data_IF_186076880633
#
_entry.id   IF_186076880633
#
_cell.length_a   1.000
_cell.length_b   1.000
_cell.length_c   1.000
_cell.angle_alpha   90.00
_cell.angle_beta   90.00
_cell.angle_gamma   90.00
#
_symmetry.space_group_name_H-M   'P 1'
#
loop_
_entity.id
_entity.type
_entity.pdbx_description
1 polymer ?
#
# COMPACT_ATOMS: atom_id res chain seq x y z
N UNK A 1 83.26 14.93 -27.14
CA UNK A 1 82.37 14.27 -27.44
C UNK A 1 81.52 14.06 -26.81
N UNK A 2 80.38 15.38 -26.90
CA UNK A 2 79.46 15.48 -26.18
C UNK A 2 78.48 14.95 -26.48
N UNK A 3 77.93 13.78 -25.68
CA UNK A 3 76.50 13.46 -25.93
C UNK A 3 75.22 14.22 -24.94
N UNK A 4 74.36 15.26 -25.55
CA UNK A 4 73.81 15.85 -24.85
C UNK A 4 72.30 14.46 -24.47
N UNK A 5 72.38 14.17 -22.87
CA UNK A 5 71.25 13.97 -22.80
C UNK A 5 69.54 14.85 -23.23
N UNK A 6 68.66 14.57 -23.79
CA UNK A 6 67.54 14.82 -23.84
C UNK A 6 66.36 14.26 -23.15
N UNK A 7 65.34 14.83 -22.44
CA UNK A 7 64.27 14.23 -21.94
C UNK A 7 63.80 13.14 -22.94
N UNK A 8 63.88 12.26 -22.73
CA UNK A 8 62.47 11.04 -23.14
C UNK A 8 60.96 11.65 -22.43
N UNK A 9 60.42 12.49 -23.58
CA UNK A 9 59.06 12.47 -22.71
C UNK A 9 58.41 11.35 -23.37
N UNK A 10 57.69 10.16 -21.77
CA UNK A 10 56.60 9.51 -21.48
C UNK A 10 55.74 9.91 -21.91
N UNK A 11 54.88 10.02 -22.80
CA UNK A 11 53.37 10.05 -23.06
C UNK A 11 52.76 9.24 -22.01
N UNK A 12 52.52 9.15 -20.80
CA UNK A 12 51.66 8.32 -20.30
C UNK A 12 49.96 8.62 -20.64
N UNK A 13 49.31 8.59 -21.68
CA UNK A 13 48.40 8.57 -22.01
C UNK A 13 47.45 7.61 -20.69
N UNK A 14 47.10 8.63 -19.59
CA UNK A 14 45.94 7.74 -18.71
C UNK A 14 45.03 8.08 -19.30
N UNK A 15 44.19 6.68 -20.36
CA UNK A 15 42.61 6.57 -20.48
C UNK A 15 42.30 6.77 -18.91
N UNK A 16 41.53 8.14 -18.49
CA UNK A 16 40.55 7.73 -18.07
C UNK A 16 38.97 7.13 -18.14
N UNK A 17 39.14 5.78 -17.75
CA UNK A 17 37.47 5.25 -17.93
C UNK A 17 36.80 5.61 -17.06
N UNK A 18 36.18 6.77 -17.14
CA UNK A 18 34.44 6.93 -16.27
C UNK A 18 33.87 5.81 -17.06
N UNK A 19 33.66 5.50 -15.80
CA UNK A 19 32.72 4.32 -15.59
C UNK A 19 31.35 5.42 -15.42
N UNK A 20 30.78 5.83 -16.53
CA UNK A 20 29.27 5.94 -16.31
C UNK A 20 28.54 5.06 -15.50
N UNK A 21 28.54 5.21 -14.38
CA UNK A 21 27.58 4.52 -13.28
C UNK A 21 25.87 5.33 -13.82
N UNK A 22 25.43 4.66 -14.74
CA UNK A 22 24.42 5.05 -14.83
C UNK A 22 23.40 4.19 -14.06
N UNK A 23 23.10 5.15 -13.09
CA UNK A 23 22.06 4.89 -11.67
C UNK A 23 20.78 4.25 -12.71
N UNK A 24 20.45 3.62 -12.25
CA UNK A 24 19.04 2.62 -12.90
C UNK A 24 18.08 3.36 -11.97
N UNK A 25 16.86 4.40 -12.15
CA UNK A 25 16.44 4.80 -11.58
C UNK A 25 15.37 3.50 -11.64
N UNK A 26 14.92 3.82 -10.49
CA UNK A 26 13.39 2.71 -9.77
C UNK A 26 12.45 3.60 -11.31
N UNK A 27 11.68 2.72 -11.98
CA UNK A 27 11.08 2.84 -12.69
C UNK A 27 9.59 2.64 -12.12
N UNK A 28 8.46 3.05 -11.93
CA UNK A 28 7.44 2.43 -11.67
C UNK A 28 6.79 1.40 -12.88
N UNK A 29 6.12 0.22 -12.12
CA UNK A 29 5.79 -0.38 -13.00
C UNK A 29 4.20 -0.21 -12.85
N UNK A 30 3.82 0.57 -13.65
CA UNK A 30 2.52 0.87 -14.48
C UNK A 30 2.39 -0.33 -14.51
N UNK A 31 1.31 -1.34 -13.49
CA UNK A 31 0.13 -2.27 -13.42
C UNK A 31 -0.75 -2.08 -15.10
N UNK A 32 -0.37 -3.16 -16.11
CA UNK A 32 -1.45 -2.35 -17.03
C UNK A 32 -3.14 -2.89 -16.63
N UNK A 33 -3.57 -2.29 -15.85
CA UNK A 33 -4.89 -2.04 -15.19
C UNK A 33 -5.24 -1.21 -16.56
N UNK A 34 -5.09 -1.39 -18.06
CA UNK A 34 -5.81 -1.19 -18.24
C UNK A 34 -6.93 -2.14 -18.67
N UNK A 35 -8.28 -1.49 -18.25
CA UNK A 35 -9.14 -1.99 -18.75
C UNK A 35 -9.32 -1.63 -20.44
N UNK A 36 -8.76 -3.10 -20.78
CA UNK A 36 -8.83 -3.56 -22.60
C UNK A 36 -10.13 -2.94 -23.16
N UNK A 37 -10.52 -1.82 -23.27
CA UNK A 37 -11.45 -1.27 -24.61
C UNK A 37 -12.52 -2.26 -24.73
N UNK A 38 -13.22 -2.16 -23.98
CA UNK A 38 -15.39 -2.05 -24.35
C UNK A 38 -15.48 -3.00 -25.27
N UNK A 39 -15.65 -4.17 -25.19
CA UNK A 39 -15.91 -5.51 -26.31
C UNK A 39 -15.43 -5.20 -27.51
N UNK A 40 -14.05 -5.00 -28.55
CA UNK A 40 -13.65 -5.76 -29.31
C UNK A 40 -12.76 -6.62 -29.41
N UNK A 41 -13.10 -7.98 -29.91
CA UNK A 41 -12.71 -9.22 -30.14
C UNK A 41 -11.13 -9.39 -30.91
N UNK A 42 -10.88 -10.32 -30.11
CA UNK A 42 -9.40 -10.66 -31.51
C UNK A 42 -8.37 -9.38 -32.05
N UNK A 43 -8.10 -8.73 -30.54
CA UNK A 43 -6.62 -7.48 -30.56
C UNK A 43 -5.88 -8.17 -31.30
N UNK A 44 -4.83 -8.01 -31.84
CA UNK A 44 -3.45 -8.69 -32.16
C UNK A 44 -2.46 -8.04 -30.80
N UNK A 45 -1.98 -8.65 -30.27
CA UNK A 45 -0.61 -8.01 -28.83
C UNK A 45 0.43 -7.08 -30.07
N UNK A 46 0.24 -7.20 -31.48
CA UNK A 46 1.35 -6.26 -31.96
C UNK A 46 0.32 -4.93 -31.82
N UNK A 47 -0.63 -4.40 -31.47
CA UNK A 47 -1.62 -3.75 -31.44
C UNK A 47 -0.39 -2.46 -30.91
N UNK A 48 -0.46 -0.91 -31.16
CA UNK A 48 1.03 -0.26 -30.63
C UNK A 48 -0.39 0.24 -29.49
N UNK A 49 -1.48 0.36 -29.00
CA UNK A 49 -2.03 0.81 -27.87
C UNK A 49 -2.18 -0.12 -26.75
N UNK A 50 -1.45 -1.87 -26.75
CA UNK A 50 -1.19 -2.39 -26.35
C UNK A 50 0.34 -2.38 -25.71
N UNK A 51 0.75 -1.05 -24.63
CA UNK A 51 1.81 -0.98 -24.07
C UNK A 51 2.96 -2.29 -23.45
N UNK A 52 4.07 -2.33 -23.29
CA UNK A 52 4.36 -3.29 -22.58
C UNK A 52 3.86 -4.82 -23.00
N UNK A 53 3.39 -5.30 -24.14
CA UNK A 53 3.64 -6.70 -24.88
C UNK A 53 4.28 -6.39 -25.95
N UNK A 54 4.79 -8.12 -26.35
CA UNK A 54 5.77 -8.21 -28.06
C UNK A 54 5.25 -9.88 -28.14
N UNK A 55 5.07 -9.86 -29.32
CA UNK A 55 4.41 -10.92 -29.85
C UNK A 55 3.34 -11.06 -30.66
N UNK A 56 3.38 -12.60 -31.71
CA UNK A 56 2.19 -12.83 -32.34
C UNK A 56 1.52 -14.29 -31.66
N UNK A 57 0.24 -13.33 -31.09
CA UNK A 57 -0.90 -13.93 -30.08
C UNK A 57 -1.62 -12.83 -30.39
N UNK A 58 -3.23 -13.42 -29.98
CA UNK A 58 -4.19 -12.56 -30.12
C UNK A 58 -5.11 -12.48 -28.77
N UNK A 59 -6.13 -11.22 -28.43
CA UNK A 59 -6.72 -11.00 -27.36
C UNK A 59 -8.23 -11.24 -27.53
N UNK A 60 -8.93 -12.16 -27.24
CA UNK A 60 -10.14 -12.64 -27.51
C UNK A 60 -11.17 -12.55 -26.18
N UNK A 61 -12.44 -11.79 -26.56
CA UNK A 61 -13.51 -11.65 -25.44
C UNK A 61 -14.34 -13.41 -26.05
N UNK A 62 -13.99 -13.72 -24.60
CA UNK A 62 -14.79 -15.57 -25.17
C UNK A 62 -15.19 -15.95 -24.22
N UNK A 63 -16.59 -16.61 -24.24
CA UNK A 63 -17.21 -17.17 -23.73
C UNK A 63 -16.61 -18.56 -22.63
N UNK A 64 -17.10 -18.65 -21.61
CA UNK A 64 -16.73 -19.62 -20.19
C UNK A 64 -16.87 -20.71 -21.24
N UNK A 65 -15.34 -21.32 -21.09
CA UNK A 65 -15.34 -22.83 -20.32
C UNK A 65 -13.78 -23.19 -19.80
N UNK A 66 -14.58 -23.59 -17.85
CA UNK A 66 -13.31 -23.59 -17.44
C UNK A 66 -12.25 -22.65 -16.32
N UNK A 67 -13.14 -21.55 -16.18
CA UNK A 67 -12.94 -20.67 -15.03
C UNK A 67 -11.50 -19.87 -14.83
N UNK A 68 -10.95 -19.12 -16.39
CA UNK A 68 -10.11 -18.24 -16.21
C UNK A 68 -10.49 -16.75 -17.31
N UNK A 69 -10.65 -15.63 -16.61
CA UNK A 69 -10.56 -14.65 -17.33
C UNK A 69 -11.44 -14.70 -17.86
N UNK A 70 -12.18 -13.09 -18.32
CA UNK A 70 -13.05 -12.62 -19.65
C UNK A 70 -12.20 -12.58 -20.97
N UNK A 71 -10.82 -12.76 -20.79
CA UNK A 71 -9.81 -12.46 -21.75
C UNK A 71 -9.15 -13.80 -22.21
N UNK A 72 -9.04 -14.80 -22.99
CA UNK A 72 -7.52 -15.44 -23.37
C UNK A 72 -7.13 -15.10 -24.28
N UNK A 73 -5.44 -15.16 -23.90
CA UNK A 73 -4.48 -15.32 -25.06
C UNK A 73 -4.53 -16.28 -25.91
N UNK A 74 -4.61 -16.22 -27.39
CA UNK A 74 -4.84 -16.76 -28.13
C UNK A 74 -4.04 -17.16 -28.90
N UNK A 75 -2.77 -18.43 -28.82
CA UNK A 75 -1.83 -18.63 -29.81
C UNK A 75 -1.92 -19.55 -31.11
N UNK A 76 -1.80 -19.51 -32.25
CA UNK A 76 -2.19 -20.36 -33.37
C UNK A 76 -1.03 -21.03 -34.10
N UNK A 77 0.19 -21.39 -32.79
CA UNK A 77 0.51 -22.65 -33.18
C UNK A 77 1.64 -22.45 -31.86
N UNK A 78 3.03 -22.49 -32.55
CA UNK A 78 4.07 -22.80 -31.88
C UNK A 78 4.81 -20.87 -31.59
N UNK A 79 4.00 -19.94 -31.18
CA UNK A 79 4.11 -18.73 -31.33
C UNK A 79 4.39 -18.58 -29.67
N UNK A 80 4.60 -17.40 -29.58
CA UNK A 80 5.40 -16.79 -28.06
C UNK A 80 4.34 -15.49 -28.00
N UNK A 81 3.95 -15.40 -26.82
CA UNK A 81 4.14 -13.70 -26.31
C UNK A 81 4.64 -13.44 -25.08
N UNK A 82 5.20 -12.10 -25.10
CA UNK A 82 6.15 -11.63 -23.83
C UNK A 82 5.70 -10.53 -23.55
N UNK A 83 5.37 -10.41 -21.95
CA UNK A 83 5.65 -9.22 -21.40
C UNK A 83 6.93 -8.31 -21.30
N UNK A 84 6.80 -7.60 -21.38
CA UNK A 84 8.28 -6.69 -21.70
C UNK A 84 8.37 -5.44 -20.60
N UNK A 85 8.77 -5.73 -19.46
CA UNK A 85 9.63 -4.66 -18.34
C UNK A 85 10.87 -4.46 -18.88
N UNK A 86 11.04 -3.06 -18.20
CA UNK A 86 12.33 -2.43 -18.67
C UNK A 86 13.52 -2.69 -17.13
N UNK A 87 12.81 -3.41 -16.67
CA UNK A 87 13.53 -3.79 -15.33
C UNK A 87 14.45 -4.50 -15.30
N UNK A 88 15.85 -4.57 -15.03
CA UNK A 88 17.48 -5.18 -14.94
C UNK A 88 17.06 -6.45 -13.84
N UNK A 89 16.79 -7.59 -13.75
CA UNK A 89 16.76 -8.72 -12.89
C UNK A 89 18.23 -8.55 -12.22
N UNK A 90 17.92 -8.10 -10.88
CA UNK A 90 19.22 -8.55 -10.54
C UNK A 90 19.89 -9.69 -9.82
N UNK A 91 20.72 -9.93 -9.82
CA UNK A 91 21.77 -11.29 -9.15
C UNK A 91 21.16 -11.63 -7.74
N UNK A 92 20.48 -12.27 -6.99
CA UNK A 92 20.07 -12.62 -5.93
C UNK A 92 18.97 -12.13 -5.62
N UNK A 93 18.21 -10.92 -6.18
CA UNK A 93 17.13 -10.94 -5.72
C UNK A 93 16.11 -12.00 -6.47
N UNK A 94 14.78 -12.01 -5.34
CA UNK A 94 13.76 -12.85 -6.33
C UNK A 94 12.75 -11.68 -6.47
N UNK A 95 12.08 -12.35 -7.33
CA UNK A 95 10.84 -11.46 -8.14
C UNK A 95 9.46 -11.90 -8.29
N UNK A 96 8.27 -11.95 -7.88
CA UNK A 96 7.04 -12.71 -8.35
C UNK A 96 6.47 -11.45 -9.47
N UNK A 97 5.76 -12.79 -10.38
CA UNK A 97 4.94 -12.04 -11.53
C UNK A 97 3.71 -12.65 -11.07
N UNK A 98 2.69 -11.44 -10.87
CA UNK A 98 0.92 -11.68 -10.61
C UNK A 98 0.21 -11.51 -11.54
N UNK A 99 -0.53 -12.43 -12.09
CA UNK A 99 -1.51 -12.07 -12.77
C UNK A 99 -2.63 -11.97 -12.30
N UNK A 100 -3.69 -11.06 -12.14
CA UNK A 100 -4.59 -10.66 -11.21
C UNK A 100 -5.46 -10.47 -12.54
N UNK A 101 -6.20 -11.88 -12.76
CA UNK A 101 -7.49 -12.33 -13.38
C UNK A 101 -8.61 -11.89 -12.69
N UNK A 102 -9.93 -11.00 -12.63
CA UNK A 102 -10.86 -11.19 -11.80
C UNK A 102 -11.79 -11.08 -12.65
N UNK A 103 -13.12 -12.30 -12.22
CA UNK A 103 -13.84 -12.72 -13.39
C UNK A 103 -15.57 -12.41 -13.27
N UNK A 104 -15.42 -11.86 -11.82
CA UNK A 104 -16.35 -10.70 -11.42
C UNK A 104 -16.02 -9.36 -11.08
N UNK A 105 -17.04 -8.21 -11.15
CA UNK A 105 -16.75 -6.97 -10.57
C UNK A 105 -16.08 -7.66 -8.61
N UNK A 106 -15.04 -8.36 -8.94
CA UNK A 106 -14.81 -8.35 -7.30
C UNK A 106 -13.81 -6.95 -7.00
N UNK A 107 -14.66 -6.20 -6.13
CA UNK A 107 -14.61 -5.23 -5.77
C UNK A 107 -13.63 -4.93 -4.67
N UNK A 108 -13.48 -6.17 -4.08
CA UNK A 108 -12.17 -6.56 -2.83
C UNK A 108 -10.73 -5.69 -3.67
N UNK A 109 -10.38 -4.75 -2.59
CA UNK A 109 -9.06 -4.54 -3.10
C UNK A 109 -7.84 -5.22 -2.29
N UNK A 110 -7.35 -6.28 -3.10
CA UNK A 110 -6.13 -7.02 -2.43
C UNK A 110 -4.91 -6.09 -2.61
N UNK A 111 -4.46 -5.51 -0.93
CA UNK A 111 -3.40 -4.85 -1.31
C UNK A 111 -1.95 -5.63 -1.63
N UNK A 112 -1.48 -4.72 -2.22
CA UNK A 112 0.29 -5.03 -2.92
C UNK A 112 0.46 -5.92 -2.09
N UNK A 113 0.75 -5.55 -0.28
CA UNK A 113 1.66 -6.59 0.31
C UNK A 113 0.74 -7.35 1.16
N UNK A 114 -0.19 -7.73 0.37
CA UNK A 114 -1.41 -9.04 1.16
C UNK A 114 -0.82 -10.15 1.19
N UNK A 115 -1.23 -11.22 1.98
CA UNK A 115 -0.61 -12.25 2.68
C UNK A 115 -1.68 -13.23 1.98
N UNK A 116 -3.43 -12.94 2.90
CA UNK A 116 -4.41 -12.98 2.78
C UNK A 116 -5.29 -11.59 2.21
N UNK A 117 -6.11 -12.46 0.95
CA UNK A 117 -7.35 -10.97 0.56
C UNK A 117 -7.90 -10.99 -0.71
N UNK A 118 -8.98 -10.77 -0.79
CA UNK A 118 -10.11 -10.79 -1.82
C UNK A 118 -9.75 -12.38 -2.64
N UNK A 119 -9.64 -12.64 -3.69
CA UNK A 119 -9.73 -13.73 -4.45
C UNK A 119 -8.03 -14.35 -3.67
N UNK A 120 -6.98 -14.07 -3.21
CA UNK A 120 -5.89 -14.39 -2.65
C UNK A 120 -5.91 -15.02 -1.51
N UNK A 121 -6.20 -16.78 -1.50
CA UNK A 121 -6.52 -17.23 -0.83
C UNK A 121 -7.41 -17.20 0.09
N UNK A 122 -8.69 -17.16 -1.12
CA UNK A 122 -10.31 -17.13 -1.04
C UNK A 122 -10.52 -16.22 0.73
N UNK A 123 -10.14 -15.02 0.40
CA UNK A 123 -10.08 -14.01 1.37
C UNK A 123 -11.48 -13.53 1.58
N UNK A 124 -12.19 -13.00 0.20
CA UNK A 124 -13.70 -12.51 0.52
C UNK A 124 -13.95 -14.36 0.37
N UNK A 125 -14.34 -14.77 0.84
CA UNK A 125 -14.97 -16.50 0.72
C UNK A 125 -15.72 -16.40 -0.90
N UNK A 126 -15.27 -16.15 -1.99
CA UNK A 126 -16.34 -16.38 -3.14
C UNK A 126 -15.42 -17.47 -4.12
N UNK A 127 -14.34 -18.03 -3.64
CA UNK A 127 -14.04 -18.83 -4.39
C UNK A 127 -14.70 -20.42 -4.97
N UNK A 128 -15.82 -20.61 -3.48
CA UNK A 128 -16.99 -21.18 -4.49
C UNK A 128 -17.98 -20.32 -4.63
N UNK A 129 -18.11 -20.63 -6.64
CA UNK A 129 -19.38 -19.84 -7.28
C UNK A 129 -20.55 -20.31 -7.49
N UNK A 130 -20.65 -21.62 -6.49
CA UNK A 130 -21.93 -23.00 -6.80
C UNK A 130 -23.04 -21.42 -6.08
N UNK A 131 -24.53 -21.66 -6.39
CA UNK A 131 -25.59 -20.82 -6.31
C UNK A 131 -26.41 -21.71 -4.86
N UNK A 132 -25.55 -22.75 -4.02
CA UNK A 132 -25.95 -23.62 -3.12
C UNK A 132 -25.33 -22.56 -1.81
N UNK A 133 -26.39 -22.23 -1.09
CA UNK A 133 -26.31 -21.79 -0.28
C UNK A 133 -25.43 -21.69 1.41
N UNK A 134 -25.46 -22.49 1.49
CA UNK A 134 -24.78 -23.44 2.75
C UNK A 134 -23.73 -24.61 2.41
N UNK A 135 -22.58 -24.01 2.61
CA UNK A 135 -21.30 -24.94 2.36
C UNK A 135 -20.20 -25.33 2.60
N UNK A 136 -19.78 -26.48 3.07
CA UNK A 136 -18.88 -26.77 4.38
C UNK A 136 -17.14 -26.28 4.13
N UNK A 137 -16.69 -26.74 5.28
CA UNK A 137 -15.34 -26.68 4.45
C UNK A 137 -14.46 -27.12 3.72
N UNK A 138 -14.65 -28.68 3.34
CA UNK A 138 -14.51 -29.36 2.32
C UNK A 138 -14.78 -28.35 0.95
N UNK A 139 -15.71 -27.68 0.81
CA UNK A 139 -16.18 -27.08 -0.16
C UNK A 139 -15.44 -25.71 -0.28
N UNK A 140 -14.76 -25.05 0.83
CA UNK A 140 -13.98 -23.63 1.21
C UNK A 140 -12.68 -24.18 0.44
N UNK A 141 -12.50 -23.53 -0.54
CA UNK A 141 -10.88 -23.53 -0.68
C UNK A 141 -10.08 -22.86 0.17
N UNK A 142 -8.89 -23.26 0.31
CA UNK A 142 -8.27 -22.70 1.39
C UNK A 142 -8.18 -22.65 2.69
N UNK A 143 -9.58 -22.68 3.68
CA UNK A 143 -9.93 -22.66 4.57
C UNK A 143 -10.00 -23.98 5.04
N UNK A 144 -9.46 -24.48 6.10
CA UNK A 144 -9.96 -25.69 6.99
C UNK A 144 -10.51 -26.02 8.23
N UNK A 145 -11.68 -26.51 8.63
CA UNK A 145 -11.81 -26.70 9.98
C UNK A 145 -10.61 -27.24 10.81
N UNK A 146 -10.20 -26.42 12.05
CA UNK A 146 -9.52 -26.61 12.85
C UNK A 146 -9.58 -27.99 13.72
N UNK A 147 -10.93 -27.69 14.12
CA UNK A 147 -11.79 -28.15 15.11
C UNK A 147 -11.96 -29.80 14.68
N UNK A 148 -11.68 -29.88 13.65
CA UNK A 148 -11.14 -31.19 12.98
C UNK A 148 -12.92 -31.61 11.77
N UNK A 149 -13.80 -31.55 11.74
CA UNK A 149 -15.00 -31.72 11.02
C UNK A 149 -14.75 -30.93 9.69
N UNK A 150 -14.38 -31.36 8.34
CA UNK A 150 -14.65 -30.62 7.67
C UNK A 150 -15.72 -30.48 6.99
N UNK A 151 -16.78 -31.28 7.17
CA UNK A 151 -17.79 -31.10 6.39
C UNK A 151 -18.96 -30.40 7.22
N UNK A 152 -18.33 -29.41 8.16
CA UNK A 152 -19.31 -28.17 8.88
C UNK A 152 -19.54 -27.21 8.01
N UNK A 153 -20.37 -26.58 7.97
CA UNK A 153 -20.87 -25.58 7.44
C UNK A 153 -19.43 -24.54 7.95
N UNK A 154 -19.17 -23.68 6.78
CA UNK A 154 -18.03 -22.72 6.25
C UNK A 154 -18.41 -21.89 5.76
N UNK A 155 -19.29 -21.77 4.99
CA UNK A 155 -19.24 -20.70 4.43
C UNK A 155 -21.31 -20.42 3.66
N UNK A 156 -21.92 -18.94 3.78
CA UNK A 156 -23.44 -19.02 3.50
C UNK A 156 -23.24 -18.27 2.31
N UNK A 157 -24.89 -18.21 1.90
CA UNK A 157 -24.83 -16.71 0.75
C UNK A 157 -25.14 -16.00 1.54
N UNK A 158 -24.98 -14.79 0.93
CA UNK A 158 -25.36 -13.22 1.87
C UNK A 158 -26.48 -13.09 0.91
N UNK A 159 -27.56 -13.36 0.42
CA UNK A 159 -28.58 -13.08 -0.03
C UNK A 159 -28.86 -11.95 -0.66
N UNK A 160 -30.05 -11.61 -0.13
CA UNK A 160 -30.36 -9.83 -0.31
C UNK A 160 -29.56 -8.56 0.45
N UNK A 161 -28.98 -9.09 1.46
CA UNK A 161 -27.87 -8.50 2.15
C UNK A 161 -26.94 -7.33 1.72
N UNK A 162 -26.61 -6.07 1.49
CA UNK A 162 -25.78 -5.34 0.93
C UNK A 162 -24.50 -5.81 1.87
N UNK A 163 -23.77 -6.70 1.18
CA UNK A 163 -22.57 -7.43 1.39
C UNK A 163 -21.56 -6.32 0.93
N UNK A 164 -20.22 -6.44 1.84
CA UNK A 164 -18.98 -5.57 0.48
C UNK A 164 -18.70 -6.57 -1.13
N UNK A 165 -19.09 -7.41 -0.84
CA UNK A 165 -18.33 -8.30 -2.69
C UNK A 165 -20.00 -9.07 -3.09
N UNK A 166 -21.10 -9.12 -2.45
CA UNK A 166 -22.09 -9.81 -2.59
C UNK A 166 -22.89 -11.06 -3.55
N UNK A 167 -21.25 -12.20 -2.87
CA UNK A 167 -22.39 -13.56 -2.84
C UNK A 167 -22.22 -14.49 -1.75
N UNK A 168 -20.72 -14.16 -1.12
CA UNK A 168 -20.69 -15.50 0.26
C UNK A 168 -19.67 -14.59 1.23
N UNK A 169 -20.14 -14.97 2.73
CA UNK A 169 -19.37 -15.03 3.50
C UNK A 169 -19.26 -16.10 4.91
N UNK A 170 -18.32 -16.17 5.24
CA UNK A 170 -17.43 -17.35 6.71
C UNK A 170 -19.03 -17.01 7.67
N UNK A 171 -19.56 -18.04 7.44
CA UNK A 171 -20.17 -18.49 8.74
C UNK A 171 -19.42 -19.07 10.18
N UNK A 172 -19.25 -18.11 10.95
CA UNK A 172 -18.82 -18.16 12.27
C UNK A 172 -19.76 -18.53 13.28
N UNK A 173 -19.43 -19.69 14.29
CA UNK A 173 -20.30 -19.60 15.93
C UNK A 173 -19.38 -19.41 16.82
N UNK A 174 -20.10 -19.07 17.76
CA UNK A 174 -19.07 -19.17 19.05
C UNK A 174 -19.46 -20.41 19.94
N UNK A 175 -19.91 -21.58 19.42
CA UNK A 175 -19.69 -22.82 19.69
C UNK A 175 -18.57 -23.90 20.02
N UNK A 176 -17.61 -23.26 19.16
CA UNK A 176 -16.42 -23.66 18.92
C UNK A 176 -15.95 -24.93 17.99
N UNK A 177 -16.76 -25.11 17.17
CA UNK A 177 -17.11 -26.07 16.41
C UNK A 177 -16.50 -25.75 15.04
N UNK A 178 -16.67 -24.28 14.49
CA UNK A 178 -16.13 -23.54 13.43
C UNK A 178 -14.78 -22.65 13.16
N UNK A 179 -13.65 -23.30 13.80
CA UNK A 179 -12.43 -22.74 13.83
C UNK A 179 -11.85 -22.76 12.74
N UNK A 180 -12.47 -21.50 11.75
CA UNK A 180 -11.34 -21.04 10.28
C UNK A 180 -10.15 -20.85 10.40
N UNK A 181 -9.33 -21.72 10.18
CA UNK A 181 -7.95 -21.94 9.96
C UNK A 181 -7.30 -21.93 8.10
N UNK A 182 -5.89 -21.36 8.45
CA UNK A 182 -5.83 -21.17 6.73
C UNK A 182 -4.04 -21.23 6.62
N UNK A 183 -3.32 -21.83 6.08
CA UNK A 183 -2.02 -22.35 6.03
C UNK A 183 -1.40 -20.85 4.55
N UNK A 184 -1.51 -19.45 5.04
CA UNK A 184 -0.61 -18.47 4.56
C UNK A 184 0.25 -19.01 3.45
N UNK A 185 0.98 -19.75 3.10
CA UNK A 185 2.36 -20.02 2.73
C UNK A 185 3.32 -19.04 2.95
N UNK A 186 3.14 -18.05 3.90
CA UNK A 186 3.88 -17.20 4.43
C UNK A 186 5.00 -17.44 4.81
N UNK A 187 6.37 -17.15 5.40
CA UNK A 187 7.29 -17.29 6.24
C UNK A 187 7.78 -16.37 6.63
N UNK A 188 7.42 -16.03 8.04
CA UNK A 188 7.54 -15.30 9.11
C UNK A 188 9.40 -14.61 9.01
N UNK A 189 9.47 -13.36 8.99
CA UNK A 189 10.59 -13.12 9.60
C UNK A 189 10.60 -12.24 11.25
N UNK A 190 11.33 -12.46 11.67
CA UNK A 190 11.09 -11.18 13.18
C UNK A 190 11.25 -10.13 13.27
N UNK A 191 10.60 -9.39 13.67
CA UNK A 191 10.70 -8.16 14.18
C UNK A 191 9.71 -7.54 12.98
N UNK A 192 9.23 -7.35 11.97
CA UNK A 192 8.32 -7.71 10.71
C UNK A 192 6.98 -7.50 11.58
N UNK A 193 6.03 -6.25 11.19
CA UNK A 193 4.40 -6.23 11.92
C UNK A 193 3.31 -6.94 10.74
N UNK A 194 2.15 -7.35 11.08
CA UNK A 194 1.13 -7.50 9.76
C UNK A 194 -0.31 -6.54 10.27
N UNK A 195 -0.40 -6.72 9.62
CA UNK A 195 -1.95 -5.85 9.69
C UNK A 195 -2.83 -6.63 9.12
N UNK A 196 -4.29 -6.24 9.88
CA UNK A 196 -5.63 -7.14 9.83
C UNK A 196 -6.68 -5.83 9.42
N UNK A 197 -7.78 -6.59 8.33
CA UNK A 197 -8.58 -5.99 8.32
C UNK A 197 -9.89 -6.80 7.96
N UNK A 198 -10.79 -6.36 8.49
CA UNK A 198 -12.24 -7.27 7.77
C UNK A 198 -13.64 -6.77 8.10
N UNK A 199 -14.84 -7.37 7.11
CA UNK A 199 -16.17 -6.53 7.75
C UNK A 199 -16.68 -8.24 8.03
N UNK A 200 -17.74 -8.04 9.25
CA UNK A 200 -17.84 -8.82 10.08
C UNK A 200 -19.30 -8.46 10.54
N UNK A 201 -20.13 -8.76 11.09
CA UNK A 201 -21.97 -8.62 11.65
C UNK A 201 -21.97 -9.58 12.77
N UNK A 202 -23.13 -9.50 13.15
CA UNK A 202 -23.62 -10.52 14.43
C UNK A 202 -24.99 -10.72 13.71
N UNK A 203 -25.08 -11.94 14.44
CA UNK A 203 -26.26 -12.80 13.98
C UNK A 203 -27.32 -13.47 14.45
N UNK A 204 -28.18 -14.09 14.58
CA UNK A 204 -28.69 -14.99 15.29
C UNK A 204 -27.96 -15.27 16.68
N UNK A 205 -28.92 -14.72 17.60
CA UNK A 205 -28.32 -15.12 18.93
C UNK A 205 -26.77 -15.30 19.37
N UNK A 206 -25.92 -13.92 19.00
CA UNK A 206 -24.64 -13.61 19.20
C UNK A 206 -25.10 -12.50 20.06
N UNK A 207 -24.53 -12.19 21.33
CA UNK A 207 -24.68 -11.67 22.46
C UNK A 207 -23.93 -10.20 22.01
N UNK A 208 -24.64 -9.44 21.48
CA UNK A 208 -23.85 -8.12 20.95
C UNK A 208 -22.95 -7.49 22.36
N UNK A 209 -23.26 -7.62 23.60
CA UNK A 209 -22.39 -7.16 24.88
C UNK A 209 -21.35 -7.64 25.32
N UNK A 210 -21.40 -9.09 24.68
CA UNK A 210 -20.00 -10.01 25.46
C UNK A 210 -19.61 -10.99 24.46
N UNK A 211 -20.47 -11.28 22.94
CA UNK A 211 -19.34 -12.21 21.90
C UNK A 211 -18.62 -11.13 21.36
N UNK A 212 -17.58 -11.78 20.78
CA UNK A 212 -16.03 -11.19 19.82
C UNK A 212 -15.52 -11.77 19.10
N UNK A 213 -15.16 -11.87 17.70
CA UNK A 213 -14.58 -12.33 16.87
C UNK A 213 -12.98 -12.34 17.04
N UNK A 214 -12.40 -13.73 17.28
CA UNK A 214 -10.80 -13.77 17.31
C UNK A 214 -10.14 -14.22 15.88
N UNK A 215 -9.58 -13.05 15.99
CA UNK A 215 -8.05 -13.46 14.89
C UNK A 215 -6.80 -13.88 16.01
N UNK A 216 -6.44 -15.20 15.24
CA UNK A 216 -5.00 -15.73 16.07
C UNK A 216 -3.96 -16.14 14.90
N UNK A 217 -2.63 -15.12 14.82
CA UNK A 217 -1.69 -15.68 14.09
C UNK A 217 -1.02 -17.16 15.00
N UNK A 218 -0.70 -18.06 14.29
CA UNK A 218 -0.19 -19.19 14.70
C UNK A 218 1.16 -19.90 14.01
N UNK A 219 1.61 -20.62 15.05
CA UNK A 219 2.50 -21.00 14.18
C UNK A 219 2.37 -23.01 14.18
N UNK A 220 3.46 -23.81 13.57
CA UNK A 220 2.98 -25.33 14.43
C UNK A 220 4.06 -25.86 13.86
N UNK A 221 4.41 -26.91 15.09
CA UNK A 221 5.58 -27.36 14.75
C UNK A 221 6.52 -27.78 13.51
N UNK A 222 5.71 -28.33 12.74
CA UNK A 222 6.17 -28.50 11.18
C UNK A 222 6.18 -28.42 10.09
N UNK A 223 5.21 -26.78 10.58
CA UNK A 223 5.30 -26.35 9.60
C UNK A 223 4.10 -26.67 8.54
N UNK A 224 3.16 -28.00 9.01
CA UNK A 224 1.76 -28.33 8.39
C UNK A 224 0.56 -28.26 9.38
N UNK A 225 -0.36 -27.99 8.22
CA UNK A 225 -2.03 -27.88 9.40
C UNK A 225 -2.20 -28.76 10.82
N UNK A 226 -1.45 -30.15 10.30
CA UNK A 226 -1.36 -30.97 11.45
C UNK A 226 -0.56 -31.10 12.34
N UNK A 227 0.35 -30.33 12.64
CA UNK A 227 1.56 -29.89 13.49
C UNK A 227 0.79 -29.20 14.89
N UNK A 228 1.70 -29.45 15.57
CA UNK A 228 1.38 -29.22 17.17
C UNK A 228 1.00 -27.25 17.25
N UNK A 229 -0.30 -27.05 17.10
CA UNK A 229 -0.33 -25.14 17.14
C UNK A 229 0.77 -24.92 18.34
N UNK A 230 1.04 -23.53 18.53
CA UNK A 230 1.92 -22.24 18.97
C UNK A 230 1.27 -21.25 18.48
N UNK A 231 0.51 -20.24 19.43
CA UNK A 231 0.18 -19.39 19.11
C UNK A 231 0.87 -18.27 19.09
N UNK A 232 0.67 -17.15 18.51
CA UNK A 232 2.30 -15.55 18.28
C UNK A 232 1.05 -15.13 19.46
N UNK A 233 0.18 -14.60 18.51
CA UNK A 233 -0.74 -13.07 18.95
C UNK A 233 -2.72 -13.32 18.61
N UNK A 234 -3.22 -13.05 19.62
CA UNK A 234 -4.52 -12.94 19.36
C UNK A 234 -5.08 -11.73 19.26
N UNK A 235 -5.91 -10.97 18.51
CA UNK A 235 -7.00 -10.07 18.51
C UNK A 235 -8.59 -9.85 18.32
N UNK A 236 -8.97 -9.15 19.35
CA UNK A 236 -10.72 -9.23 18.69
C UNK A 236 -10.90 -7.88 18.69
N UNK A 237 -12.22 -8.55 17.89
CA UNK A 237 -12.95 -7.55 17.21
C UNK A 237 -13.23 -6.40 18.06
N UNK A 238 -13.60 -6.26 19.25
CA UNK A 238 -14.80 -5.77 20.20
C UNK A 238 -16.04 -6.53 19.75
N UNK A 239 -16.81 -6.24 20.97
CA UNK A 239 -18.22 -6.60 20.93
C UNK A 239 -19.16 -5.26 19.95
N UNK A 240 -19.79 -6.16 19.23
CA UNK A 240 -21.21 -5.59 18.01
C UNK A 240 -21.27 -4.22 18.29
N UNK A 241 -20.89 -3.21 17.38
CA UNK A 241 -21.49 -1.71 17.82
C UNK A 241 -23.17 -1.68 16.53
N UNK A 242 -23.27 -2.31 15.66
CA UNK A 242 -24.70 -2.49 14.93
C UNK A 242 -25.19 -3.73 14.52
N UNK A 243 -26.23 -3.80 15.21
CA UNK A 243 -27.32 -4.96 15.02
C UNK A 243 -27.56 -5.54 13.72
N UNK A 244 -26.80 -6.49 13.22
CA UNK A 244 -27.30 -7.13 12.43
C UNK A 244 -26.66 -6.62 10.59
N UNK A 245 -26.04 -5.82 10.93
CA UNK A 245 -24.85 -4.92 9.42
C UNK A 245 -23.76 -4.83 9.60
N UNK A 246 -23.41 -4.81 8.56
CA UNK A 246 -21.96 -5.34 8.72
C UNK A 246 -21.00 -3.89 9.21
N UNK A 247 -20.23 -3.76 9.74
CA UNK A 247 -18.97 -3.44 10.77
C UNK A 247 -17.49 -3.87 10.26
N UNK A 248 -16.99 -2.50 9.91
CA UNK A 248 -15.14 -2.88 9.28
C UNK A 248 -14.31 -2.92 10.94
N UNK A 249 -13.57 -4.33 11.04
CA UNK A 249 -12.91 -3.50 11.70
C UNK A 249 -11.29 -4.15 11.20
N UNK A 250 -10.34 -3.12 11.67
CA UNK A 250 -9.13 -2.95 11.25
C UNK A 250 -7.61 -2.74 12.45
N UNK A 251 -7.03 -3.96 12.25
CA UNK A 251 -5.82 -3.68 13.93
C UNK A 251 -4.34 -4.05 13.32
N UNK A 252 -3.57 -3.80 13.74
CA UNK A 252 -2.05 -4.45 13.88
C UNK A 252 -1.65 -5.06 14.71
N UNK A 253 -1.11 -6.36 14.37
CA UNK A 253 -0.70 -7.23 15.34
C UNK A 253 0.91 -6.96 15.76
N UNK A 254 1.47 -7.12 17.05
CA UNK A 254 2.86 -6.87 17.39
C UNK A 254 3.66 -7.01 16.50
N UNK A 255 5.14 -6.82 16.91
CA UNK A 255 6.40 -7.51 15.92
C UNK A 255 6.43 -8.93 16.35
N UNK A 256 6.60 -9.67 14.95
CA UNK A 256 6.81 -10.98 15.01
C UNK A 256 7.69 -11.48 16.14
N UNK A 257 8.03 -12.23 17.35
CA UNK A 257 8.82 -12.82 17.89
C UNK A 257 9.82 -13.27 17.40
N UNK A 258 11.43 -13.48 17.56
CA UNK A 258 12.28 -14.18 17.21
C UNK A 258 11.70 -15.80 17.37
N UNK A 259 10.89 -16.17 18.25
CA UNK A 259 10.99 -17.91 18.06
C UNK A 259 9.59 -17.76 17.25
N UNK A 260 9.03 -17.04 16.60
CA UNK A 260 8.56 -17.87 15.14
C UNK A 260 9.38 -17.30 13.87
N UNK A 261 10.09 -16.97 13.95
CA UNK A 261 11.04 -16.61 12.68
C UNK A 261 11.74 -17.80 12.01
N UNK A 262 11.34 -17.10 10.61
CA UNK A 262 11.56 -18.49 9.66
C UNK A 262 10.51 -19.63 9.58
N UNK A 263 9.54 -19.92 10.44
CA UNK A 263 8.12 -20.63 10.45
C UNK A 263 7.19 -20.40 9.48
N UNK A 264 6.56 -21.27 9.22
CA UNK A 264 5.00 -20.71 8.04
C UNK A 264 4.07 -20.05 8.87
N UNK A 265 3.45 -19.27 8.86
CA UNK A 265 2.51 -18.52 9.02
C UNK A 265 1.20 -19.53 9.01
N UNK A 266 -0.30 -19.52 10.05
CA UNK A 266 -1.05 -19.92 10.23
C UNK A 266 -2.01 -19.04 10.43
N UNK A 267 -3.29 -18.84 10.09
CA UNK A 267 -4.14 -18.13 10.98
C UNK A 267 -5.19 -18.30 11.24
N UNK A 268 -5.95 -18.23 12.29
CA UNK A 268 -7.23 -18.93 12.92
C UNK A 268 -8.03 -17.14 12.73
N UNK A 269 -9.03 -17.70 12.59
CA UNK A 269 -10.33 -16.13 12.63
C UNK A 269 -11.49 -17.89 13.43
N UNK A 270 -11.94 -17.10 14.59
CA UNK A 270 -12.99 -18.18 15.26
C UNK A 270 -14.28 -17.24 15.80
N UNK A 271 -15.31 -17.57 16.71
CA UNK A 271 -16.16 -16.58 17.26
C UNK A 271 -15.97 -17.02 18.45
N UNK A 272 -15.98 -16.19 19.84
CA UNK A 272 -15.85 -16.78 21.43
C UNK A 272 -16.78 -15.99 21.82
N UNK A 273 -17.39 -16.75 22.39
CA UNK A 273 -18.59 -16.84 23.72
C UNK A 273 -18.31 -16.36 24.93
N UNK A 274 -18.51 -15.12 25.06
CA UNK A 274 -18.66 -14.39 26.10
C UNK A 274 -19.29 -14.47 27.17
N UNK A 275 -20.67 -14.87 26.84
CA UNK A 275 -21.94 -14.88 27.92
C UNK A 275 -22.39 -16.27 28.51
N UNK A 276 -21.18 -17.22 28.27
CA UNK A 276 -21.39 -18.79 28.07
C UNK A 276 -22.54 -19.63 27.51
N UNK A 277 -23.03 -18.42 26.43
CA UNK A 277 -24.30 -19.40 25.28
C UNK A 277 -23.45 -19.56 24.29
N UNK A 278 -22.94 -21.07 23.84
CA UNK A 278 -22.28 -21.35 22.60
C UNK A 278 -23.58 -21.79 21.61
N UNK A 279 -24.57 -20.46 21.24
CA UNK A 279 -25.54 -20.61 20.14
C UNK A 279 -25.15 -19.49 18.86
N UNK A 280 -24.69 -18.74 19.42
CA UNK A 280 -24.06 -17.80 18.86
C UNK A 280 -23.67 -17.62 17.26
N UNK A 281 -24.05 -16.58 16.15
CA UNK A 281 -23.91 -16.66 14.82
C UNK A 281 -23.37 -15.55 14.45
N UNK A 282 -22.04 -15.68 13.95
CA UNK A 282 -21.68 -14.47 12.92
C UNK A 282 -21.59 -14.50 11.62
N UNK A 283 -21.15 -13.66 11.04
CA UNK A 283 -20.70 -13.48 9.33
C UNK A 283 -19.18 -12.76 9.17
N UNK A 284 -18.55 -13.21 8.40
CA UNK A 284 -17.32 -12.78 8.34
C UNK A 284 -16.80 -12.27 6.63
N UNK A 285 -16.70 -11.25 6.37
CA UNK A 285 -16.63 -11.14 4.97
C UNK A 285 -15.00 -10.32 4.30
N UNK A 286 -14.65 -10.12 3.49
CA UNK A 286 -13.03 -9.14 3.09
C UNK A 286 -11.90 -9.63 4.12
N UNK A 287 -12.15 -10.94 4.17
CA UNK A 287 -10.45 -10.81 5.28
C UNK A 287 -9.44 -10.87 4.39
N UNK A 288 -8.76 -9.76 5.13
CA UNK A 288 -7.55 -9.44 4.74
C UNK A 288 -6.14 -9.58 5.64
N UNK A 289 -5.07 -10.12 5.49
CA UNK A 289 -4.16 -10.03 6.27
C UNK A 289 -2.98 -9.43 5.54
N UNK A 290 -2.25 -8.92 5.44
CA UNK A 290 -0.75 -7.95 4.73
C UNK A 290 0.01 -7.97 5.50
N UNK A 291 1.57 -7.63 4.79
CA UNK A 291 2.11 -7.01 6.20
C UNK A 291 2.08 -5.27 6.15
N UNK A 292 2.91 -5.14 7.12
CA UNK A 292 2.06 -3.86 7.58
C UNK A 292 3.14 -2.62 6.86
N UNK A 293 2.28 -1.72 6.19
CA UNK A 293 3.01 -0.63 5.44
C UNK A 293 3.22 0.31 6.17
N UNK A 294 4.24 1.11 6.33
CA UNK A 294 4.36 1.81 7.40
C UNK A 294 4.00 3.23 5.87
N UNK A 295 3.89 3.23 4.98
CA UNK A 295 4.07 4.43 3.79
C UNK A 295 2.91 4.64 3.72
N UNK A 296 2.14 6.26 3.65
CA UNK A 296 1.01 6.73 3.92
C UNK A 296 1.00 7.63 3.12
N UNK A 297 2.20 8.10 2.68
CA UNK A 297 2.80 9.20 1.29
C UNK A 297 3.87 8.97 0.45
N UNK A 298 4.59 8.73 -0.59
CA UNK A 298 5.59 8.37 -1.01
C UNK A 298 5.79 8.21 -2.37
N UNK A 299 6.50 7.58 -2.90
CA UNK A 299 6.71 7.71 -4.63
C UNK A 299 5.45 6.50 -4.80
N UNK A 300 4.56 6.66 -5.87
CA UNK A 300 3.61 5.86 -6.08
C UNK A 300 2.19 5.75 -4.97
N UNK A 301 2.04 6.61 -4.12
CA UNK A 301 1.50 6.68 -3.58
C UNK A 301 0.97 7.93 -2.89
N UNK A 302 -0.50 8.92 -3.13
CA UNK A 302 -0.64 10.27 -3.11
C UNK A 302 0.22 11.16 -3.73
N UNK A 303 0.93 11.15 -4.55
CA UNK A 303 2.10 11.79 -5.59
C UNK A 303 2.86 12.17 -4.55
N UNK A 304 3.52 11.05 -3.83
CA UNK A 304 4.33 12.04 -2.72
C UNK A 304 5.96 12.38 -3.45
N UNK A 305 6.08 11.25 -4.81
CA UNK A 305 7.14 12.07 -5.67
C UNK A 305 6.75 13.29 -6.97
N UNK A 306 5.91 13.42 -6.51
CA UNK A 306 5.45 14.54 -8.06
C UNK A 306 5.57 13.86 -9.35
N UNK A 307 5.08 12.44 -9.44
CA UNK A 307 5.05 12.14 -11.17
C UNK A 307 4.00 11.78 -11.68
N UNK A 308 2.70 11.92 -10.57
CA UNK A 308 1.21 11.30 -11.28
C UNK A 308 0.98 12.23 -12.33
N UNK A 309 1.07 13.59 -12.48
CA UNK A 309 0.75 14.14 -13.95
C UNK A 309 2.04 13.59 -14.68
N UNK A 310 1.25 13.33 -15.74
CA UNK A 310 2.14 12.91 -16.95
C UNK A 310 2.29 14.21 -18.34
N UNK A 311 1.71 14.82 -17.73
CA UNK A 311 1.94 16.49 -18.78
C UNK A 311 3.31 16.57 -18.77
N UNK A 312 3.91 16.67 -20.50
CA UNK A 312 4.55 18.01 -20.88
C UNK A 312 5.04 19.13 -20.56
N UNK A 313 4.13 19.94 -19.99
CA UNK A 313 4.18 21.07 -19.76
C UNK A 313 4.98 21.73 -18.67
N UNK A 314 6.07 22.66 -18.60
CA UNK A 314 7.02 22.59 -17.40
C UNK A 314 6.18 22.98 -16.24
N UNK A 315 5.12 24.10 -16.38
CA UNK A 315 5.05 24.33 -14.96
C UNK A 315 3.33 24.03 -14.97
N UNK A 316 3.03 23.20 -13.58
CA UNK A 316 2.23 23.09 -13.04
C UNK A 316 1.40 23.52 -12.14
N UNK A 317 -0.30 23.71 -11.86
CA UNK A 317 -0.62 24.24 -10.66
C UNK A 317 -1.12 23.19 -9.84
N UNK A 318 -1.96 23.72 -8.31
CA UNK A 318 -1.83 22.73 -7.57
C UNK A 318 -3.31 22.16 -8.05
N UNK A 319 -4.65 22.94 -8.76
CA UNK A 319 -5.13 22.58 -9.28
C UNK A 319 -4.78 20.78 -10.34
N UNK A 320 -3.55 20.69 -10.73
CA UNK A 320 -3.10 20.10 -11.88
C UNK A 320 -2.29 18.96 -11.11
N UNK A 321 -1.97 19.36 -10.16
CA UNK A 321 -0.97 18.21 -9.14
C UNK A 321 -1.57 17.61 -8.68
N UNK A 322 -1.95 16.42 -8.81
CA UNK A 322 -2.73 14.79 -8.28
C UNK A 322 -2.58 15.01 -6.31
N UNK A 323 -3.25 14.74 -5.86
CA UNK A 323 -3.12 14.81 -4.24
C UNK A 323 -2.68 15.98 -3.48
N UNK A 324 -2.42 17.04 -4.05
CA UNK A 324 -1.34 18.12 -3.23
C UNK A 324 -2.52 18.95 -3.41
N UNK A 325 -3.16 19.52 -2.00
CA UNK A 325 -4.16 20.75 -2.40
C UNK A 325 -3.44 21.99 -1.72
N UNK A 326 -3.57 23.21 -2.12
CA UNK A 326 -2.77 24.35 -1.46
C UNK A 326 -3.52 24.92 -0.46
N UNK A 327 -2.98 24.99 0.41
CA UNK A 327 -3.12 25.78 1.64
C UNK A 327 -3.41 27.37 1.96
N UNK A 328 -2.76 27.72 0.80
CA UNK A 328 -2.15 29.08 0.85
C UNK A 328 -3.13 30.02 -0.37
N UNK A 329 -2.56 30.23 -1.23
CA UNK A 329 -3.12 31.31 -2.28
C UNK A 329 -3.92 31.17 -3.44
N UNK A 330 -4.61 29.67 -2.66
CA UNK A 330 -5.68 28.98 -3.86
C UNK A 330 -5.08 28.07 -5.10
N UNK A 331 -5.76 26.98 -5.68
CA UNK A 331 -5.05 25.81 -5.82
C UNK A 331 -4.73 26.24 -7.42
N UNK A 332 -5.13 27.66 -8.38
CA UNK A 332 -4.32 28.53 -9.50
C UNK A 332 -3.24 28.48 -9.37
N UNK A 333 -2.48 28.45 -7.94
CA UNK A 333 -0.83 29.06 -7.77
C UNK A 333 -0.23 28.02 -8.16
N UNK A 334 1.47 28.16 -9.02
CA UNK A 334 2.04 27.66 -9.29
C UNK A 334 2.48 26.10 -8.12
N UNK A 335 2.86 25.25 -8.44
CA UNK A 335 3.13 24.06 -7.57
C UNK A 335 3.92 23.32 -7.88
N UNK A 336 4.27 23.14 -9.41
CA UNK A 336 5.55 21.93 -9.82
C UNK A 336 5.91 22.25 -10.92
N UNK A 337 7.46 22.05 -11.05
CA UNK A 337 7.67 22.24 -12.34
C UNK A 337 9.00 20.51 -12.63
N UNK A 338 9.03 21.11 -14.02
CA UNK A 338 10.22 19.95 -14.42
C UNK A 338 11.37 20.53 -14.46
N UNK A 339 11.38 21.64 -14.52
CA UNK A 339 13.00 22.62 -14.28
C UNK A 339 13.16 22.08 -12.82
N UNK A 340 14.44 21.53 -12.70
CA UNK A 340 15.75 21.45 -12.03
C UNK A 340 14.74 19.99 -11.27
N UNK A 341 14.65 19.13 -12.18
CA UNK A 341 14.26 17.54 -11.37
C UNK A 341 15.00 17.00 -10.72
N UNK A 342 14.70 16.88 -9.14
CA UNK A 342 15.50 15.31 -9.01
C UNK A 342 15.17 13.84 -9.22
N UNK A 343 15.85 13.29 -10.10
CA UNK A 343 15.41 11.48 -10.23
C UNK A 343 14.91 11.81 -11.59
N UNK A 344 14.69 12.59 -12.45
CA UNK A 344 13.99 12.68 -13.57
C UNK A 344 12.37 13.02 -13.34
N UNK A 345 12.03 13.73 -12.13
CA UNK A 345 10.94 13.63 -11.30
C UNK A 345 10.60 15.29 -11.99
N UNK A 346 9.00 15.53 -11.57
CA UNK A 346 8.63 17.12 -11.44
C UNK A 346 9.14 17.17 -9.78
N UNK A 347 9.19 18.93 -9.42
CA UNK A 347 9.55 18.88 -8.12
C UNK A 347 9.01 20.13 -7.96
N UNK A 348 8.65 20.32 -6.12
CA UNK A 348 7.68 21.57 -6.04
C UNK A 348 8.23 22.43 -6.32
N UNK A 349 7.28 23.73 -6.13
CA UNK A 349 7.95 25.66 -5.87
C UNK A 349 7.22 26.08 -4.44
N UNK A 350 8.57 25.76 -3.66
CA UNK A 350 8.16 26.43 -2.48
C UNK A 350 8.21 27.92 -2.67
N UNK A 351 7.28 28.71 -2.78
CA UNK A 351 7.62 30.28 -2.24
C UNK A 351 7.46 30.82 -1.04
N UNK A 352 8.54 31.89 -0.92
CA UNK A 352 8.47 32.20 0.47
C UNK A 352 7.56 33.93 1.06
N UNK A 353 6.92 33.54 0.00
CA UNK A 353 5.51 34.73 0.75
C UNK A 353 4.71 33.61 0.94
N UNK A 354 4.65 34.37 2.72
CA UNK A 354 3.98 33.31 3.93
C UNK A 354 2.30 32.85 3.46
N UNK A 355 2.10 33.78 2.13
CA UNK A 355 0.30 33.15 2.09
C UNK A 355 0.28 32.19 0.50
N UNK A 356 1.16 32.08 -0.15
CA UNK A 356 1.11 31.50 -1.70
C UNK A 356 0.98 29.99 -2.03
N UNK A 357 2.27 29.12 -1.24
CA UNK A 357 2.62 27.77 -1.44
C UNK A 357 2.54 27.06 -0.14
N UNK A 358 1.30 26.64 0.09
CA UNK A 358 1.52 25.23 1.17
C UNK A 358 0.63 23.84 0.48
N UNK A 359 2.25 23.36 0.53
CA UNK A 359 1.50 21.90 0.10
C UNK A 359 0.82 21.30 0.85
N UNK A 360 -0.78 20.39 0.77
CA UNK A 360 -1.31 19.71 1.97
C UNK A 360 -1.53 18.60 1.26
N UNK A 361 -1.75 17.04 2.11
CA UNK A 361 -2.19 15.90 1.35
C UNK A 361 -2.58 15.61 2.36
N UNK A 362 -3.84 14.92 2.49
CA UNK A 362 -4.29 14.05 2.99
C UNK A 362 -3.70 12.59 3.13
N UNK A 363 -3.19 12.03 3.76
CA UNK A 363 -2.72 11.28 4.34
C UNK A 363 -3.54 9.82 4.16
N UNK A 364 -4.77 9.53 4.28
CA UNK A 364 -5.92 9.03 4.30
C UNK A 364 -5.38 8.23 6.07
N UNK A 365 -4.53 8.53 6.73
CA UNK A 365 -4.64 7.91 8.23
C UNK A 365 -5.54 7.90 9.00
N UNK A 366 -6.15 7.27 9.44
CA UNK A 366 -6.87 7.68 11.10
C UNK A 366 -5.94 7.56 12.36
N UNK A 367 -5.72 8.76 13.03
CA UNK A 367 -4.91 8.76 13.64
C UNK A 367 -5.37 8.03 15.07
N UNK A 368 -3.58 7.55 15.47
CA UNK A 368 -4.10 6.47 16.84
C UNK A 368 -3.09 7.18 17.94
N UNK A 369 -3.57 6.93 18.83
CA UNK A 369 -2.48 7.60 20.67
C UNK A 369 -1.54 6.92 20.40
N UNK A 370 -0.11 7.77 20.77
CA UNK A 370 1.41 7.01 20.33
C UNK A 370 1.81 6.83 18.91
N UNK A 371 1.23 6.65 17.88
CA UNK A 371 1.32 6.68 16.71
C UNK A 371 2.79 8.09 16.48
N UNK A 372 4.15 7.52 15.73
CA UNK A 372 5.17 8.26 15.70
C UNK A 372 4.99 8.32 14.06
N UNK A 373 5.03 9.34 13.60
CA UNK A 373 4.78 10.04 12.10
C UNK A 373 6.76 9.88 11.62
N UNK A 374 7.12 10.09 10.50
CA UNK A 374 8.36 9.74 10.21
C UNK A 374 8.23 10.74 8.38
N UNK A 375 8.99 11.69 8.33
CA UNK A 375 9.04 12.39 6.99
C UNK A 375 10.22 12.22 6.52
N UNK A 376 10.24 12.02 5.35
CA UNK A 376 11.61 12.05 4.81
C UNK A 376 11.18 12.69 3.25
N UNK A 377 12.38 13.84 2.92
CA UNK A 377 12.10 14.18 1.79
C UNK A 377 13.75 14.60 1.21
N UNK A 378 13.59 15.22 0.10
CA UNK A 378 14.89 15.92 -0.72
C UNK A 378 14.51 17.37 -0.78
N UNK A 379 15.29 18.23 -0.56
CA UNK A 379 15.28 19.35 -0.66
C UNK A 379 15.91 20.75 -1.32
N UNK A 380 16.06 21.29 -2.11
CA UNK A 380 17.35 22.29 -2.02
C UNK A 380 16.62 23.54 -1.98
N UNK A 381 17.84 24.59 -1.89
CA UNK A 381 17.25 26.03 -2.40
C UNK A 381 17.55 26.40 -3.55
N UNK A 382 16.46 27.89 -3.89
CA UNK A 382 16.95 27.71 -5.28
C UNK A 382 16.87 29.50 -5.73
N UNK A 383 16.02 30.39 -5.85
CA UNK A 383 16.54 31.70 -6.45
C UNK A 383 15.92 32.43 -5.80
N UNK A 384 17.00 33.29 -4.77
CA UNK A 384 16.58 34.12 -3.56
C UNK A 384 16.62 33.23 -2.20
N UNK A 385 16.51 32.33 -2.36
CA UNK A 385 16.76 31.64 -0.80
C UNK A 385 17.49 31.85 0.42
N UNK A 386 17.29 32.48 1.76
CA UNK A 386 18.42 32.76 2.24
C UNK A 386 18.78 31.57 3.02
N UNK A 387 19.77 31.07 2.79
CA UNK A 387 20.58 30.09 3.21
C UNK A 387 20.43 30.07 4.64
N UNK A 388 20.65 31.09 5.48
CA UNK A 388 20.63 31.47 6.73
C UNK A 388 20.12 31.87 7.94
N UNK A 389 19.02 31.76 6.72
CA UNK A 389 17.16 31.93 7.29
C UNK A 389 16.50 31.22 7.24
N UNK A 390 16.09 30.70 5.82
CA UNK A 390 14.92 30.41 5.51
C UNK A 390 14.87 28.40 5.60
N UNK A 391 13.93 27.53 5.62
CA UNK A 391 13.70 26.29 6.09
C UNK A 391 13.14 25.58 5.59
N UNK A 392 12.48 24.76 5.02
CA UNK A 392 11.20 23.89 5.18
C UNK A 392 10.59 23.48 6.24
N UNK A 393 9.69 24.14 6.18
CA UNK A 393 8.24 23.66 7.70
C UNK A 393 7.70 22.56 7.19
N UNK A 394 7.29 21.42 7.96
CA UNK A 394 6.26 20.37 7.85
C UNK A 394 5.96 19.97 9.30
N UNK A 395 4.48 20.28 9.10
CA UNK A 395 3.49 20.50 9.98
C UNK A 395 2.74 18.81 9.91
N UNK A 396 2.08 18.34 10.82
CA UNK A 396 1.05 17.53 11.14
C UNK A 396 0.16 18.02 11.75
N UNK A 397 -1.31 18.06 10.77
CA UNK A 397 -2.84 18.38 11.60
C UNK A 397 -4.22 17.86 11.44
N UNK A 398 -4.85 17.96 11.96
CA UNK A 398 -6.11 17.47 12.00
C UNK A 398 -7.32 18.51 11.34
N UNK A 399 -8.37 18.50 10.93
CA UNK A 399 -9.44 19.36 10.87
C UNK A 399 -10.77 19.12 11.79
N UNK A 400 -11.54 20.02 11.58
CA UNK A 400 -12.70 19.68 12.51
C UNK A 400 -13.85 18.82 11.87
N UNK A 401 -13.48 18.39 10.37
CA UNK A 401 -14.45 17.58 9.85
C UNK A 401 -13.90 16.65 8.83
N UNK A 402 -12.72 16.55 9.53
CA UNK A 402 -11.85 15.17 8.34
C UNK A 402 -12.13 15.97 7.21
N UNK A 403 -11.95 17.11 6.43
CA UNK A 403 -12.01 17.47 5.00
C UNK A 403 -10.57 18.30 4.99
N UNK A 404 -9.58 18.55 4.30
CA UNK A 404 -8.18 18.61 4.14
C UNK A 404 -8.34 20.19 4.17
N UNK A 405 -9.67 21.17 3.49
CA UNK A 405 -10.09 22.06 3.89
C UNK A 405 -10.38 22.76 5.11
N UNK A 406 -10.71 21.77 5.49
CA UNK A 406 -11.65 21.98 6.60
C UNK A 406 -11.12 22.96 7.95
N UNK A 407 -11.54 23.79 9.30
CA UNK A 407 -10.71 24.42 10.45
C UNK A 407 -9.70 23.27 10.77
N UNK A 408 -8.73 23.87 10.91
CA UNK A 408 -7.00 23.17 10.82
C UNK A 408 -6.83 23.08 12.72
N UNK A 409 -6.37 22.42 12.99
CA UNK A 409 -5.99 22.29 14.05
C UNK A 409 -4.20 21.49 14.40
N UNK A 410 -3.02 22.10 14.27
CA UNK A 410 -1.77 21.92 13.82
C UNK A 410 -1.43 21.05 15.42
N UNK A 411 -1.04 19.78 15.22
CA UNK A 411 -0.81 18.98 15.97
C UNK A 411 0.70 19.55 16.57
N UNK A 412 1.40 19.27 15.33
CA UNK A 412 3.65 19.27 15.60
C UNK A 412 3.91 20.45 14.35
N UNK A 413 4.87 21.08 14.00
CA UNK A 413 5.86 21.66 13.37
C UNK A 413 7.54 21.04 13.62
N UNK A 414 8.41 20.36 12.36
CA UNK A 414 9.34 20.22 12.17
C UNK A 414 10.02 21.25 11.31
N UNK A 415 10.98 21.80 11.55
CA UNK A 415 11.72 22.26 10.47
C UNK A 415 13.37 21.78 10.03
N UNK A 416 13.43 21.64 8.64
CA UNK A 416 14.66 21.10 8.47
C UNK A 416 15.87 21.97 8.55
N UNK A 417 16.52 21.37 8.45
CA UNK A 417 17.92 22.01 8.91
C UNK A 417 17.84 23.47 7.86
N UNK A 418 18.82 24.68 8.44
CA UNK A 418 19.61 25.44 7.28
C UNK A 418 19.85 24.69 6.11
N UNK A 419 20.15 25.38 5.01
CA UNK A 419 20.72 24.83 3.75
C UNK A 419 22.13 25.07 4.03
N UNK A 420 22.51 23.93 4.00
CA UNK A 420 24.76 23.73 3.79
C UNK A 420 25.16 23.95 2.51
N UNK A 421 24.43 23.76 1.09
CA UNK A 421 24.84 23.71 1.03
C UNK A 421 24.25 24.04 -0.58
N UNK A 422 24.15 25.41 -0.97
CA UNK A 422 23.50 26.21 -2.51
C UNK A 422 23.76 25.58 -3.78
N UNK A 423 22.58 25.83 -4.02
CA UNK A 423 21.71 25.28 -4.87
C UNK A 423 21.83 23.36 -5.32
N UNK A 424 21.91 23.04 -3.95
CA UNK A 424 22.16 21.40 -3.80
C UNK A 424 21.14 20.37 -3.65
N UNK A 425 20.87 19.21 -3.60
CA UNK A 425 19.65 18.47 -3.46
C UNK A 425 20.61 18.21 -2.00
N UNK A 426 19.62 18.21 -0.92
CA UNK A 426 20.08 17.87 0.67
C UNK A 426 18.49 17.18 1.02
N UNK A 427 19.06 15.86 1.75
CA UNK A 427 18.31 14.85 2.59
C UNK A 427 17.53 15.41 3.76
N UNK A 428 16.90 15.20 4.20
CA UNK A 428 16.22 15.30 5.54
C UNK A 428 15.32 14.30 6.23
N UNK A 429 15.44 13.98 6.80
CA UNK A 429 14.13 12.38 7.86
C UNK A 429 14.42 13.34 9.43
N UNK A 430 12.93 12.61 9.72
CA UNK A 430 12.33 13.66 10.92
C UNK A 430 11.45 12.88 11.73
N UNK A 431 11.40 12.55 12.86
CA UNK A 431 10.14 11.78 13.58
C UNK A 431 9.32 13.35 14.19
N UNK A 432 8.39 13.10 14.12
CA UNK A 432 7.26 14.06 15.09
C UNK A 432 7.47 13.21 16.64
N UNK A 433 7.01 14.11 17.29
CA UNK A 433 6.54 13.58 18.71
C UNK A 433 5.00 12.30 18.71
N UNK A 434 5.00 11.59 19.62
CA UNK A 434 4.13 10.74 19.89
C UNK A 434 2.91 11.03 19.78
N UNK A 435 1.54 10.71 18.51
CA UNK A 435 0.46 11.09 18.60
C UNK A 435 -0.23 11.41 20.14
N UNK A 436 -1.12 12.73 20.23
CA UNK A 436 -1.51 12.93 21.92
C UNK A 436 -3.40 11.68 21.50
N UNK A 437 -3.47 11.48 22.75
CA UNK A 437 -4.93 10.84 22.99
C UNK A 437 -5.61 11.84 22.53
N UNK A 438 -5.94 13.13 22.31
CA UNK A 438 -6.91 14.35 21.87
C UNK A 438 -6.61 14.28 20.68
N UNK A 439 -5.98 13.51 19.87
CA UNK A 439 -5.70 13.61 18.22
C UNK A 439 -6.01 12.18 17.99
N UNK A 440 -6.62 11.50 18.87
CA UNK A 440 -6.82 9.86 18.35
C UNK A 440 -8.55 9.73 17.60
N UNK A 441 -8.12 8.77 16.45
CA UNK A 441 -9.33 8.58 15.68
C UNK A 441 -10.10 9.74 14.79
N UNK A 442 -9.10 10.68 14.45
CA UNK A 442 -9.29 12.10 13.79
C UNK A 442 -7.92 11.47 12.75
N UNK A 443 -8.70 12.16 11.30
CA UNK A 443 -7.90 11.95 10.03
C UNK A 443 -6.75 12.89 10.17
N UNK A 444 -5.64 12.26 9.53
CA UNK A 444 -4.59 12.93 9.20
C UNK A 444 -3.79 13.57 8.45
N UNK A 445 -3.85 14.74 8.43
CA UNK A 445 -3.39 15.69 6.98
C UNK A 445 -1.87 16.25 7.33
N UNK A 446 -1.02 16.16 6.37
CA UNK A 446 0.42 16.39 6.19
C UNK A 446 0.08 18.16 5.51
N UNK A 447 0.96 19.29 5.90
CA UNK A 447 1.74 19.70 5.39
C UNK A 447 3.01 20.08 5.59
N UNK A 448 3.28 21.06 4.04
CA UNK A 448 5.07 21.38 4.06
C UNK A 448 4.72 22.95 3.46
N UNK A 449 5.51 24.08 3.86
CA UNK A 449 6.10 25.35 2.96
C UNK A 449 7.42 25.92 3.45
N UNK A 450 7.78 26.71 2.89
CA UNK A 450 8.80 27.46 3.09
C UNK A 450 8.32 27.91 4.68
N UNK A 451 9.95 27.96 5.44
CA UNK A 451 9.68 29.21 6.70
C UNK A 451 10.71 29.59 6.33
N UNK A 452 10.04 31.00 6.01
CA UNK A 452 10.72 32.12 5.56
C UNK A 452 11.15 33.13 6.64
N UNK A 453 12.62 32.90 7.01
CA UNK A 453 13.16 33.56 8.01
C UNK A 453 13.77 34.88 8.14
N UNK A 454 13.85 35.40 7.04
CA UNK A 454 14.43 36.99 7.10
C UNK A 454 13.62 37.73 5.95
N UNK A 455 11.71 37.55 6.01
CA UNK A 455 10.94 38.30 5.49
C UNK A 455 11.30 38.54 3.88
N UNK A 456 12.74 37.82 3.11
CA UNK A 456 12.81 38.17 1.41
C UNK A 456 11.81 37.24 0.71
N UNK A 457 12.19 37.60 -0.72
CA UNK A 457 11.21 36.81 -1.34
C UNK A 457 11.58 35.91 -2.07
N UNK A 458 12.35 34.79 -2.02
CA UNK A 458 12.92 33.89 -2.68
C UNK A 458 11.70 32.54 -2.84
N UNK A 459 12.43 31.18 -3.46
CA UNK A 459 12.22 29.96 -3.27
C UNK A 459 13.19 28.85 -3.24
N UNK A 460 12.32 27.72 -2.83
CA UNK A 460 13.17 26.70 -2.57
C UNK A 460 12.37 25.04 -3.50
N UNK A 461 12.83 24.22 -3.34
CA UNK A 461 12.22 22.36 -4.23
C UNK A 461 12.40 21.62 -2.97
N UNK A 462 11.18 21.07 -2.98
CA UNK A 462 11.52 19.65 -2.21
C UNK A 462 10.73 18.48 -3.28
N UNK A 463 11.30 17.76 -3.29
CA UNK A 463 11.28 16.43 -4.31
C UNK A 463 11.02 15.13 -3.21
N UNK A 464 10.72 14.02 -3.56
CA UNK A 464 10.29 12.56 -3.03
C UNK A 464 10.06 12.40 -1.52
N UNK A 465 8.93 13.30 -1.21
CA UNK A 465 8.11 13.65 -0.03
C UNK A 465 7.69 12.17 0.44
N UNK A 466 8.06 12.22 1.72
CA UNK A 466 7.20 10.42 2.29
C UNK A 466 7.13 10.92 3.47
N UNK A 467 5.99 10.14 4.00
CA UNK A 467 5.62 10.29 5.47
C UNK A 467 4.82 8.83 5.50
N UNK A 468 5.85 8.05 6.71
CA UNK A 468 5.37 7.13 7.39
C UNK A 468 4.80 6.69 8.64
N UNK A 469 3.80 6.05 8.87
CA UNK A 469 3.64 5.94 10.19
C UNK A 469 4.37 4.58 11.20
N UNK A 470 5.03 4.79 12.32
CA UNK A 470 5.34 3.13 13.31
C UNK A 470 6.83 2.88 12.80
N UNK A 471 7.00 3.58 11.66
CA UNK A 471 8.31 2.76 10.71
C UNK A 471 9.52 2.61 11.66
N UNK A 472 10.02 1.43 11.91
CA UNK A 472 11.24 1.41 12.65
C UNK A 472 12.33 1.01 12.21
N UNK A 473 12.49 1.95 11.08
CA UNK A 473 13.66 2.21 10.40
C UNK A 473 15.24 2.18 11.06
#
# INVERSE_FOLDING_TARGET
>A
MDYKSGPVKFNLSIFFLSTLWAASAPIPLQNPGVELNSGADNIPISDPSLMGWEGNAYLSEGDTDYGNGRWKILFDGSEAARQLSAHKIETGAAYSIRFDAALSADTSVIPPNAIVGGALLNGDFNADNSDTDLRSFNDTPDWFNLSGNQNTIATTLTGSLPAPNNSRSAALTDDGNRLFAIETGYTLTADQKLELSYQWRDGENWSEADDEIQVTLFTTSDDTPSGTRSDIESVLSGTSSTAAAFESFKTTFAPIPASANGKKLFVLLEGIDGNASPDGQAEVDDFVLSLFNPLLIGPGLRNGDFTEDTSLADSRTFEETPDWTNLGAGQGAQATRTNLPYNGTRTTVLNQTATQTVFANDSGHTLVTGDVLTIKFVWRDASNWNDSADRVATFLYTTSNDDILGSRTILQTILAPLSTRNNTWEEFTADFNPVPASAAGKRLFVAFRADNGDGATGFGRVADFRLSVNDND
#
